data_IF_590688239782
#
_entry.id   IF_590688239782
#
_cell.length_a   1.000
_cell.length_b   1.000
_cell.length_c   1.000
_cell.angle_alpha   90.00
_cell.angle_beta   90.00
_cell.angle_gamma   90.00
#
_symmetry.space_group_name_H-M   'P 1'
#
loop_
_entity.id
_entity.type
_entity.pdbx_description
1 polymer ?
#
# COMPACT_ATOMS: atom_id res chain seq x y z
N UNK A 1 7.05 -31.10 -17.16
CA UNK A 1 6.70 -29.66 -17.15
C UNK A 1 7.71 -28.96 -16.71
N UNK A 2 7.83 -28.22 -17.21
CA UNK A 2 9.26 -27.05 -17.33
C UNK A 2 9.12 -25.85 -16.36
N UNK A 3 9.54 -26.34 -15.07
CA UNK A 3 9.10 -25.11 -14.20
C UNK A 3 9.65 -24.13 -14.31
N UNK A 4 10.64 -23.58 -15.26
CA UNK A 4 11.56 -22.63 -15.69
C UNK A 4 11.03 -21.03 -15.79
N UNK A 5 10.04 -20.44 -15.33
CA UNK A 5 9.77 -19.45 -15.97
C UNK A 5 7.66 -19.12 -15.16
N UNK A 6 7.51 -19.79 -13.78
CA UNK A 6 6.69 -19.29 -12.97
C UNK A 6 7.32 -18.23 -12.20
N UNK A 7 6.31 -17.34 -11.83
CA UNK A 7 6.77 -16.06 -10.83
C UNK A 7 6.30 -16.57 -9.54
N UNK A 8 5.56 -17.66 -9.77
CA UNK A 8 5.03 -18.04 -7.77
C UNK A 8 4.73 -18.97 -7.90
N UNK A 9 5.74 -20.00 -7.04
CA UNK A 9 5.26 -21.43 -6.84
C UNK A 9 4.16 -21.82 -6.05
N UNK A 10 2.93 -21.86 -6.37
CA UNK A 10 1.56 -21.51 -5.79
C UNK A 10 1.30 -22.90 -4.96
N UNK A 11 1.72 -24.12 -5.10
CA UNK A 11 1.87 -25.28 -4.40
C UNK A 11 2.24 -24.79 -2.98
N UNK A 12 3.52 -24.54 -3.03
CA UNK A 12 4.41 -23.81 -2.01
C UNK A 12 3.55 -22.69 -1.18
N UNK A 13 2.73 -21.40 -1.90
CA UNK A 13 2.16 -20.56 -1.30
C UNK A 13 1.20 -21.19 -0.86
N UNK A 14 -0.23 -21.99 -1.45
CA UNK A 14 -1.13 -22.65 -1.25
C UNK A 14 -1.20 -23.39 0.59
N UNK A 15 0.00 -24.25 0.71
CA UNK A 15 0.38 -24.66 1.50
C UNK A 15 0.64 -24.05 2.53
N UNK A 16 1.60 -22.95 2.62
CA UNK A 16 1.62 -21.68 3.61
C UNK A 16 0.87 -21.17 4.29
N UNK A 17 -0.13 -20.46 2.91
CA UNK A 17 -1.68 -20.26 3.14
C UNK A 17 -2.54 -20.90 4.11
N UNK A 18 -2.33 -22.11 4.12
CA UNK A 18 -3.05 -23.18 5.08
C UNK A 18 -2.96 -22.92 6.09
N UNK A 19 -1.78 -22.88 6.56
CA UNK A 19 -1.11 -23.19 7.82
C UNK A 19 -1.14 -21.58 8.12
N UNK A 20 -1.11 -20.20 7.84
CA UNK A 20 -1.25 -18.86 7.98
C UNK A 20 -2.70 -18.46 8.49
N UNK A 21 -3.75 -19.14 8.15
CA UNK A 21 -4.77 -18.71 8.16
C UNK A 21 -5.37 -17.80 9.61
N UNK A 22 -5.05 -18.91 10.56
CA UNK A 22 -5.39 -18.40 12.07
C UNK A 22 -4.16 -17.33 12.62
N UNK A 23 -2.90 -17.19 11.86
CA UNK A 23 -1.77 -16.25 12.35
C UNK A 23 -2.19 -15.23 11.46
N UNK A 24 -2.85 -15.20 10.33
CA UNK A 24 -3.53 -13.59 9.74
C UNK A 24 -4.50 -12.92 10.26
N UNK A 25 -5.81 -14.00 10.81
CA UNK A 25 -6.70 -13.47 11.28
C UNK A 25 -6.05 -12.74 12.83
N UNK A 26 -5.45 -13.18 13.62
CA UNK A 26 -4.91 -12.76 14.83
C UNK A 26 -4.22 -11.72 15.39
N UNK A 27 -3.89 -11.94 14.38
CA UNK A 27 -2.39 -10.88 14.22
C UNK A 27 -3.06 -9.13 14.29
N UNK A 28 -1.94 -8.64 15.20
CA UNK A 28 -2.19 -7.58 15.98
C UNK A 28 -1.18 -6.57 15.30
N UNK A 29 -1.75 -5.05 14.67
CA UNK A 29 -3.39 -4.45 15.42
C UNK A 29 -4.23 -4.65 14.63
N UNK A 30 -4.28 -5.26 13.83
CA UNK A 30 -5.29 -5.48 12.78
C UNK A 30 -4.90 -7.23 11.70
N UNK A 31 -5.91 -7.78 11.04
CA UNK A 31 -5.88 -8.84 10.31
C UNK A 31 -4.59 -8.89 9.54
N UNK A 32 -3.69 -9.33 9.35
CA UNK A 32 -2.04 -9.10 8.44
C UNK A 32 -1.52 -10.62 8.61
N UNK A 33 -0.71 -10.84 7.74
CA UNK A 33 0.80 -11.21 7.58
C UNK A 33 1.56 -11.00 6.81
N UNK A 34 2.52 -11.32 7.00
CA UNK A 34 3.97 -11.43 6.32
C UNK A 34 4.47 -12.41 6.09
N UNK A 35 5.17 -12.47 4.77
CA UNK A 35 5.60 -13.93 4.10
C UNK A 35 6.68 -13.50 3.29
N UNK A 36 8.06 -14.15 3.73
CA UNK A 36 9.34 -13.99 3.06
C UNK A 36 9.75 -14.74 1.69
N UNK A 37 10.68 -14.72 0.66
CA UNK A 37 10.93 -15.60 -0.40
C UNK A 37 9.51 -16.08 -1.07
N UNK A 38 8.45 -15.53 -1.25
CA UNK A 38 6.82 -15.62 -1.92
C UNK A 38 7.41 -15.87 -3.53
N UNK A 39 8.50 -14.76 -4.43
CA UNK A 39 8.18 -15.09 -5.95
C UNK A 39 10.26 -15.39 -6.23
N UNK A 40 9.76 -15.84 -7.05
CA UNK A 40 11.28 -16.46 -7.86
C UNK A 40 11.89 -15.25 -7.94
N UNK A 41 13.19 -14.86 -7.24
CA UNK A 41 14.09 -14.00 -6.91
C UNK A 41 14.78 -13.60 -8.32
N UNK A 42 14.70 -13.93 -9.08
CA UNK A 42 15.18 -13.61 -10.54
C UNK A 42 14.00 -12.59 -11.61
N UNK A 43 13.03 -13.15 -11.13
CA UNK A 43 11.74 -12.31 -11.17
C UNK A 43 12.18 -10.87 -11.31
N UNK A 44 11.99 -10.85 -9.65
CA UNK A 44 12.03 -9.44 -8.40
C UNK A 44 13.79 -8.77 -9.32
N UNK A 45 14.82 -9.47 -9.70
CA UNK A 45 15.73 -8.65 -10.44
C UNK A 45 15.49 -8.27 -11.69
N UNK A 46 14.60 -8.36 -12.45
CA UNK A 46 14.29 -8.18 -13.55
C UNK A 46 13.47 -6.84 -13.66
N UNK A 47 12.66 -7.29 -12.81
CA UNK A 47 11.13 -5.93 -11.65
C UNK A 47 12.15 -4.99 -11.72
N UNK A 48 13.31 -4.98 -10.55
CA UNK A 48 14.31 -4.06 -10.13
C UNK A 48 14.98 -3.05 -10.99
N UNK A 49 15.77 -4.40 -12.22
CA UNK A 49 16.04 -3.56 -13.25
C UNK A 49 15.34 -2.49 -14.02
N UNK A 50 14.20 -3.21 -14.66
CA UNK A 50 12.76 -2.54 -15.15
C UNK A 50 12.58 -1.11 -14.45
N UNK A 51 12.35 -1.22 -13.13
CA UNK A 51 12.28 0.34 -12.01
C UNK A 51 13.62 1.65 -12.64
N UNK A 52 14.98 0.97 -12.59
CA UNK A 52 15.82 2.11 -13.15
C UNK A 52 15.82 2.46 -14.54
N UNK A 53 15.11 1.78 -15.41
CA UNK A 53 14.63 2.10 -16.77
C UNK A 53 13.71 3.48 -16.94
N UNK A 54 12.79 3.20 -16.02
CA UNK A 54 11.39 3.86 -16.18
C UNK A 54 11.52 4.76 -15.52
N UNK A 55 12.48 5.50 -14.33
CA UNK A 55 12.48 6.25 -13.54
C UNK A 55 12.00 7.39 -14.07
N UNK A 56 12.11 8.14 -15.24
CA UNK A 56 11.64 9.59 -15.95
C UNK A 56 9.92 9.54 -16.09
N UNK A 57 9.32 8.31 -15.56
CA UNK A 57 7.45 8.03 -16.33
C UNK A 57 7.16 7.95 -14.63
N UNK A 58 7.89 8.12 -13.52
CA UNK A 58 7.11 8.54 -12.09
C UNK A 58 6.84 9.55 -11.59
N UNK A 59 5.69 9.96 -10.86
CA UNK A 59 4.79 11.07 -10.76
C UNK A 59 5.40 11.63 -9.42
N UNK A 60 6.16 12.42 -9.13
CA UNK A 60 6.19 12.81 -7.75
C UNK A 60 5.25 13.80 -6.93
N UNK A 61 4.99 13.11 -5.74
CA UNK A 61 4.00 12.99 -4.74
C UNK A 61 5.59 14.11 -3.60
N UNK A 62 4.71 15.26 -2.97
CA UNK A 62 5.53 15.85 -2.58
C UNK A 62 4.77 16.70 -1.99
N UNK A 63 3.93 16.50 -0.62
CA UNK A 63 2.52 17.05 0.41
C UNK A 63 3.09 17.33 1.86
N UNK A 64 2.46 17.38 2.48
CA UNK A 64 2.48 17.72 4.02
C UNK A 64 2.48 16.12 4.37
N UNK A 65 1.97 15.15 3.87
CA UNK A 65 1.92 13.82 4.33
C UNK A 65 2.77 13.19 3.65
N UNK A 66 3.26 13.27 2.60
CA UNK A 66 3.95 12.12 1.72
C UNK A 66 4.93 12.91 0.76
N UNK A 67 6.17 11.99 0.53
CA UNK A 67 7.47 12.43 0.15
C UNK A 67 7.54 11.22 -0.99
N UNK A 68 6.91 10.77 -2.44
CA UNK A 68 7.00 9.82 -3.13
C UNK A 68 7.25 9.75 -4.26
N UNK A 69 7.44 8.78 -5.24
CA UNK A 69 7.51 8.47 -6.40
C UNK A 69 6.16 7.22 -6.63
N UNK A 70 5.59 7.78 -7.57
CA UNK A 70 4.45 5.96 -7.79
C UNK A 70 4.41 6.30 -9.58
N UNK A 71 4.38 5.04 -9.84
CA UNK A 71 3.85 4.69 -11.34
C UNK A 71 3.07 3.67 -11.20
N UNK A 72 1.66 3.79 -12.02
CA UNK A 72 0.18 3.00 -12.03
C UNK A 72 -0.19 2.67 -13.42
N UNK A 73 0.45 3.31 -14.66
CA UNK A 73 0.14 3.65 -15.62
C UNK A 73 1.12 2.38 -16.41
N UNK A 74 0.40 1.06 -17.01
CA UNK A 74 0.50 -0.18 -17.92
C UNK A 74 1.55 -0.16 -18.79
N UNK A 75 1.52 1.31 -19.59
CA UNK A 75 1.94 1.38 -20.64
C UNK A 75 3.52 1.64 -20.53
N UNK A 76 3.94 2.36 -18.92
CA UNK A 76 5.32 2.50 -18.56
C UNK A 76 5.76 0.89 -18.12
N UNK A 77 5.32 0.39 -17.83
CA UNK A 77 5.96 -0.65 -17.01
C UNK A 77 6.94 -1.83 -18.11
N UNK A 78 7.84 -1.84 -17.75
CA UNK A 78 8.94 -3.15 -18.02
C UNK A 78 8.01 -5.02 -18.85
N UNK A 79 8.19 -5.43 -19.54
CA UNK A 79 7.35 -6.71 -19.43
C UNK A 79 7.80 -7.63 -18.47
N UNK A 80 8.87 -8.22 -17.28
CA UNK A 80 8.50 -8.97 -16.34
C UNK A 80 7.48 -7.97 -15.19
N UNK A 81 7.11 -6.62 -15.48
CA UNK A 81 6.67 -5.68 -14.03
C UNK A 81 5.23 -6.00 -14.98
N UNK A 82 4.88 -5.80 -16.20
CA UNK A 82 3.56 -5.75 -16.58
C UNK A 82 3.14 -7.42 -16.02
N UNK A 83 4.00 -8.47 -16.66
CA UNK A 83 3.34 -10.10 -16.23
C UNK A 83 3.44 -10.33 -14.76
N UNK A 84 4.31 -9.86 -13.86
CA UNK A 84 4.06 -9.46 -12.39
C UNK A 84 2.52 -9.43 -11.94
N UNK A 85 2.70 -7.95 -12.60
CA UNK A 85 1.24 -7.30 -11.91
C UNK A 85 -0.11 -8.29 -12.43
N UNK A 86 -0.36 -8.31 -13.71
CA UNK A 86 -1.23 -9.46 -14.30
C UNK A 86 -1.24 -10.90 -13.29
N UNK A 87 -0.52 -11.06 -13.12
CA UNK A 87 -0.14 -12.39 -12.15
C UNK A 87 -0.71 -12.59 -10.64
N UNK A 88 -0.15 -11.46 -10.22
CA UNK A 88 -1.30 -11.05 -9.05
C UNK A 88 -2.57 -10.55 -9.30
N UNK A 89 -3.02 -9.91 -10.17
CA UNK A 89 -4.50 -9.83 -10.51
C UNK A 89 -5.08 -11.36 -11.50
N UNK A 90 -4.36 -12.10 -11.20
CA UNK A 90 -5.12 -13.45 -11.76
C UNK A 90 -5.62 -14.21 -10.92
N UNK A 91 -6.89 -15.04 -11.37
CA UNK A 91 -7.86 -15.90 -10.35
C UNK A 91 -6.60 -16.84 -9.31
N UNK A 92 -6.05 -17.41 -9.65
CA UNK A 92 -5.07 -18.09 -8.72
C UNK A 92 -4.85 -17.32 -7.98
N UNK A 93 -4.60 -16.41 -8.21
CA UNK A 93 -3.55 -15.48 -7.17
C UNK A 93 -4.80 -14.78 -6.27
N UNK A 94 -5.66 -14.65 -6.59
CA UNK A 94 -6.88 -14.11 -5.75
C UNK A 94 -7.47 -15.39 -5.07
N UNK A 95 -7.61 -16.32 -5.47
CA UNK A 95 -8.29 -17.52 -4.29
C UNK A 95 -7.27 -17.88 -3.41
N UNK A 96 -6.10 -17.41 -3.77
CA UNK A 96 -5.38 -18.02 -2.67
C UNK A 96 -5.39 -16.52 -1.28
N UNK A 97 -5.60 -16.01 -2.18
CA UNK A 97 -6.50 -14.71 -1.09
C UNK A 97 -7.13 -14.93 -0.38
N UNK A 98 -8.48 -15.14 -0.95
CA UNK A 98 -9.66 -15.10 -0.51
C UNK A 98 -9.72 -16.74 0.81
N UNK A 99 -8.37 -17.52 0.30
CA UNK A 99 -8.45 -18.60 0.94
C UNK A 99 -7.86 -18.06 2.60
N UNK A 100 -6.60 -17.26 2.66
CA UNK A 100 -5.76 -16.41 3.49
C UNK A 100 -6.84 -15.70 4.66
N UNK A 101 -7.44 -14.88 4.07
CA UNK A 101 -7.99 -13.84 3.88
C UNK A 101 -9.64 -14.45 4.78
N UNK A 102 -10.28 -14.91 4.14
CA UNK A 102 -11.47 -15.11 4.26
C UNK A 102 -12.75 -14.00 3.92
N UNK A 103 -11.67 -13.54 2.71
CA UNK A 103 -12.96 -12.19 2.00
C UNK A 103 -12.93 -12.89 0.84
N UNK A 104 -14.31 -13.17 0.19
CA UNK A 104 -14.50 -13.88 -1.14
C UNK A 104 -15.10 -13.02 -1.84
N UNK A 105 -15.02 -12.93 -2.97
CA UNK A 105 -15.28 -12.48 -4.05
C UNK A 105 -14.35 -11.03 -4.46
N UNK A 106 -13.17 -11.21 -4.16
CA UNK A 106 -12.48 -10.21 -4.54
C UNK A 106 -11.50 -10.40 -6.63
N UNK A 107 -12.13 -8.74 -6.32
CA UNK A 107 -12.04 -8.29 -7.51
C UNK A 107 -10.86 -7.27 -7.60
N UNK A 108 -9.73 -7.70 -8.21
CA UNK A 108 -8.52 -6.75 -8.30
C UNK A 108 -8.42 -5.65 -9.23
N UNK A 109 -7.66 -4.81 -8.99
CA UNK A 109 -8.20 -3.25 -9.63
C UNK A 109 -7.07 -2.99 -10.65
N UNK A 110 -7.43 -3.06 -11.73
CA UNK A 110 -6.42 -2.97 -13.12
C UNK A 110 -6.61 -1.84 -13.38
N UNK A 111 -6.62 -0.69 -13.22
CA UNK A 111 -6.28 0.80 -12.99
C UNK A 111 -5.06 1.42 -11.70
N UNK A 112 -4.43 -0.11 -10.85
CA UNK A 112 -3.84 0.49 -10.32
C UNK A 112 -3.60 1.79 -9.55
N UNK A 113 -5.14 2.46 -8.95
CA UNK A 113 -5.45 3.40 -8.20
C UNK A 113 -4.84 3.56 -6.55
N UNK A 114 -3.86 4.08 -6.76
CA UNK A 114 -2.70 4.76 -5.79
C UNK A 114 -1.81 3.80 -5.71
N UNK A 115 -2.19 2.64 -6.23
CA UNK A 115 -1.21 1.30 -6.40
C UNK A 115 -0.07 1.43 -7.48
N UNK A 116 0.69 0.61 -7.76
CA UNK A 116 1.61 0.30 -8.52
C UNK A 116 3.23 0.28 -8.31
N UNK A 117 3.91 0.87 -8.72
CA UNK A 117 5.16 0.86 -8.58
C UNK A 117 5.65 2.34 -7.52
N UNK A 118 5.96 1.94 -6.57
CA UNK A 118 6.35 3.01 -5.27
C UNK A 118 8.00 3.26 -4.97
N UNK A 119 8.35 4.40 -5.37
CA UNK A 119 9.48 4.79 -5.01
C UNK A 119 10.28 5.28 -4.34
N UNK A 120 10.63 5.79 -3.30
CA UNK A 120 10.97 6.53 -1.37
C UNK A 120 12.56 6.69 -1.63
N UNK A 121 13.06 7.78 -2.36
CA UNK A 121 13.71 8.38 -1.92
C UNK A 121 14.47 8.45 -0.92
N UNK A 122 15.86 8.95 -0.56
CA UNK A 122 16.11 9.85 0.58
C UNK A 122 15.66 10.20 1.39
N UNK A 123 15.06 10.98 2.35
CA UNK A 123 14.03 11.69 2.88
C UNK A 123 12.80 11.47 2.58
N UNK A 124 12.54 10.99 2.09
CA UNK A 124 10.88 10.71 1.50
C UNK A 124 10.42 9.60 2.61
N UNK A 125 8.86 10.41 2.90
CA UNK A 125 8.05 8.96 4.13
C UNK A 125 6.36 9.56 3.09
N UNK A 126 6.13 8.36 3.90
CA UNK A 126 4.39 8.16 4.13
C UNK A 126 3.36 8.29 5.42
N UNK A 127 3.00 9.42 5.97
CA UNK A 127 2.42 9.56 7.20
C UNK A 127 1.56 8.39 7.54
N UNK A 128 0.95 8.30 8.40
CA UNK A 128 -0.03 7.26 8.95
C UNK A 128 -1.14 7.97 8.49
N UNK A 129 -1.66 6.54 8.02
CA UNK A 129 -3.16 6.73 6.88
C UNK A 129 -3.85 5.86 7.41
N UNK A 130 -4.89 5.84 7.16
CA UNK A 130 -6.68 5.11 6.00
C UNK A 130 -6.66 5.19 4.65
N UNK A 131 -6.64 3.94 4.11
CA UNK A 131 -6.75 3.97 2.68
C UNK A 131 -8.23 4.37 2.65
N UNK A 132 -8.69 5.14 1.07
CA UNK A 132 -10.09 5.35 0.79
C UNK A 132 -10.34 3.88 0.60
N UNK A 133 -12.14 4.26 1.53
CA UNK A 133 -12.33 2.75 1.43
C UNK A 133 -13.42 2.27 0.14
N UNK A 134 -13.60 3.11 -0.75
CA UNK A 134 -14.47 3.01 -1.90
C UNK A 134 -14.06 3.49 -3.51
N UNK A 135 -13.75 2.91 -4.44
CA UNK A 135 -12.99 3.35 -5.89
C UNK A 135 -14.43 3.18 -6.20
N UNK A 136 -14.75 4.90 -6.36
CA UNK A 136 -15.80 5.49 -6.56
C UNK A 136 -16.25 4.79 -8.47
N UNK A 137 -15.15 4.90 -9.14
CA UNK A 137 -15.31 4.84 -10.67
C UNK A 137 -15.85 3.46 -10.97
N UNK A 138 -15.74 2.16 -10.28
CA UNK A 138 -16.08 1.42 -10.20
C UNK A 138 -17.00 0.77 -9.23
N UNK A 139 -17.47 1.38 -8.82
CA UNK A 139 -18.21 1.35 -7.34
C UNK A 139 -18.22 0.29 -6.52
N UNK A 140 -17.10 0.25 -5.98
CA UNK A 140 -16.03 -1.70 -5.05
C UNK A 140 -15.48 -0.74 -3.99
N UNK A 141 -15.51 -1.71 -2.79
CA UNK A 141 -14.99 -1.55 -1.33
C UNK A 141 -13.77 -2.06 -1.01
N UNK A 142 -12.67 -1.05 -1.15
CA UNK A 142 -11.21 -1.94 -0.92
C UNK A 142 -11.62 -2.76 0.14
N UNK A 143 -10.57 -4.10 0.41
CA UNK A 143 -10.77 -5.32 1.23
C UNK A 143 -9.42 -5.24 1.45
N UNK A 144 -8.44 -5.72 0.52
CA UNK A 144 -7.24 -6.02 0.72
C UNK A 144 -5.75 -5.37 -0.15
N UNK A 145 -5.30 -4.72 1.12
CA UNK A 145 -3.69 -4.74 0.45
C UNK A 145 -2.80 -5.86 0.55
N UNK A 146 -2.01 -5.65 -0.49
CA UNK A 146 -1.00 -6.44 -1.29
C UNK A 146 0.21 -5.97 -0.99
N UNK A 147 1.24 -5.65 -0.14
CA UNK A 147 2.69 -4.55 -0.70
C UNK A 147 4.37 -5.84 -0.61
N UNK A 148 4.29 -5.84 -1.90
CA UNK A 148 5.54 -6.62 -2.13
C UNK A 148 6.74 -5.74 -2.15
N UNK A 149 7.53 -5.87 -1.57
CA UNK A 149 9.16 -5.08 -1.13
C UNK A 149 10.20 -5.64 -2.54
N UNK A 150 11.73 -4.90 -2.75
CA UNK A 150 12.00 -4.89 -3.61
C UNK A 150 13.76 -4.26 -3.04
N UNK A 151 13.67 -4.84 -1.91
CA UNK A 151 15.10 -3.76 -1.28
C UNK A 151 16.06 -4.52 -0.64
N UNK A 152 17.00 -4.85 -1.95
CA UNK A 152 18.27 -5.59 -1.46
C UNK A 152 19.03 -5.16 0.04
N UNK A 153 19.66 -6.03 0.67
CA UNK A 153 20.85 -4.69 1.35
C UNK A 153 20.27 -4.09 2.48
N UNK A 154 18.78 -4.36 2.72
CA UNK A 154 18.20 -2.92 3.56
C UNK A 154 18.24 -3.05 4.97
N UNK A 155 19.42 -2.47 5.39
CA UNK A 155 19.82 -2.40 6.71
C UNK A 155 18.53 -1.54 7.58
N UNK A 156 18.17 -1.89 8.66
CA UNK A 156 17.30 -1.30 9.55
C UNK A 156 17.25 0.47 9.91
N UNK A 157 18.64 0.62 10.20
CA UNK A 157 18.68 2.23 9.97
C UNK A 157 18.52 3.04 8.89
N UNK A 158 18.13 2.38 7.20
CA UNK A 158 17.89 3.45 6.36
C UNK A 158 16.56 3.61 6.69
N UNK A 159 15.84 3.20 7.51
CA UNK A 159 14.17 2.92 7.83
C UNK A 159 13.46 2.67 7.16
N UNK A 160 12.18 3.43 6.90
CA UNK A 160 11.22 2.94 6.03
C UNK A 160 10.18 1.87 6.58
N UNK A 161 10.09 1.42 7.66
CA UNK A 161 9.09 0.03 8.06
C UNK A 161 7.94 0.29 7.71
N UNK A 162 7.19 -0.33 7.42
CA UNK A 162 5.66 -0.28 7.21
C UNK A 162 5.53 -0.73 8.32
N UNK A 163 5.06 0.38 8.99
CA UNK A 163 4.23 0.26 10.28
C UNK A 163 2.93 0.45 10.42
N UNK A 164 2.02 -0.72 11.42
CA UNK A 164 0.84 -0.62 11.36
C UNK A 164 0.24 -0.47 12.93
N UNK A 165 -0.75 0.68 12.90
CA UNK A 165 -1.18 1.23 14.37
C UNK A 165 -2.77 0.39 14.43
N UNK A 166 -2.78 0.63 15.90
CA UNK A 166 -4.12 0.02 15.94
C UNK A 166 -5.07 1.26 16.13
N UNK A 167 -5.01 2.44 16.30
CA UNK A 167 -5.71 3.50 16.98
C UNK A 167 -4.66 4.74 16.23
N UNK A 168 -4.94 5.99 16.03
CA UNK A 168 -4.68 6.76 15.90
C UNK A 168 -3.60 7.71 16.60
N UNK A 169 -3.24 6.99 17.96
CA UNK A 169 -2.24 7.35 18.78
C UNK A 169 -1.38 6.28 18.72
N UNK A 170 -1.24 4.99 17.56
CA UNK A 170 -0.43 4.15 17.91
C UNK A 170 0.00 3.24 19.31
N UNK A 171 -1.24 3.13 19.80
CA UNK A 171 -0.98 2.21 21.45
C UNK A 171 -0.55 1.24 21.13
N UNK A 172 -1.25 0.08 20.10
CA UNK A 172 -0.01 -0.96 19.77
C UNK A 172 0.49 -1.09 18.08
N UNK A 173 1.31 -1.04 17.87
CA UNK A 173 2.46 -0.96 16.64
C UNK A 173 3.10 -2.61 16.15
N UNK A 174 2.64 -2.40 14.59
CA UNK A 174 3.97 -3.76 14.19
C UNK A 174 4.50 -2.78 13.48
N UNK A 175 5.89 -3.06 13.15
CA UNK A 175 6.68 -2.84 12.09
C UNK A 175 7.44 -3.53 11.20
N UNK A 176 6.97 -3.46 10.04
CA UNK A 176 7.72 -4.68 9.13
C UNK A 176 9.08 -3.98 8.25
N UNK A 177 10.56 -4.42 8.68
CA UNK A 177 11.39 -3.99 7.58
C UNK A 177 11.01 -4.23 6.00
N UNK A 178 11.21 -3.47 5.09
CA UNK A 178 10.87 -3.50 3.75
C UNK A 178 12.03 -4.14 2.77
N UNK A 179 12.15 -5.66 3.60
CA UNK A 179 13.14 -7.01 2.68
C UNK A 179 12.77 -7.38 0.77
N UNK A 180 13.79 -7.43 0.58
CA UNK A 180 13.68 -8.09 -0.90
C UNK A 180 13.07 -9.55 -0.53
N UNK A 181 11.96 -9.46 -1.58
CA UNK A 181 10.81 -10.52 -1.64
C UNK A 181 10.50 -10.69 -0.53
N UNK A 182 9.88 -9.76 0.21
CA UNK A 182 8.83 -10.04 1.31
C UNK A 182 7.55 -9.01 1.21
N UNK A 183 6.68 -10.09 1.31
CA UNK A 183 5.03 -9.56 0.78
C UNK A 183 4.41 -9.34 2.43
N UNK A 184 4.12 -8.44 2.12
CA UNK A 184 2.97 -8.10 3.45
C UNK A 184 1.38 -8.13 2.78
N UNK A 185 0.91 -8.76 3.43
CA UNK A 185 -0.93 -8.89 3.25
C UNK A 185 -1.91 -8.45 4.14
N UNK A 186 -2.75 -7.52 4.27
CA UNK A 186 -3.39 -7.10 5.35
C UNK A 186 -4.90 -6.10 4.84
N UNK A 187 -5.90 -6.85 5.97
CA UNK A 187 -6.98 -6.10 5.72
C UNK A 187 -7.03 -4.74 5.92
N UNK A 188 -8.51 -3.60 5.12
CA UNK A 188 -8.68 -2.62 5.15
C UNK A 188 -9.79 -2.21 5.71
N UNK A 189 -9.47 -1.54 6.58
CA UNK A 189 -10.85 -0.96 7.50
C UNK A 189 -10.33 0.31 7.47
N UNK A 190 -11.70 1.23 8.17
CA UNK A 190 -11.35 2.65 8.99
C UNK A 190 -10.53 2.40 10.17
N UNK A 191 -9.98 1.53 10.45
CA UNK A 191 -9.21 1.43 12.10
C UNK A 191 -7.57 0.61 11.22
N UNK A 192 -7.15 0.45 9.82
CA UNK A 192 -5.81 -0.38 9.70
C UNK A 192 -5.13 0.98 9.36
N UNK A 193 -4.79 1.69 10.24
CA UNK A 193 -3.58 2.94 10.84
C UNK A 193 -2.50 2.05 10.04
N UNK A 194 -2.43 2.92 9.16
CA UNK A 194 -0.53 2.49 8.34
C UNK A 194 0.24 3.33 7.43
N UNK A 195 1.77 3.44 7.25
CA UNK A 195 2.53 4.31 6.82
C UNK A 195 4.04 3.61 7.25
N UNK A 196 4.85 4.52 6.84
CA UNK A 196 6.45 4.62 8.03
C UNK A 196 6.69 6.53 7.18
N UNK A 197 6.29 6.93 8.96
CA UNK A 197 5.94 8.34 8.74
C UNK A 197 7.57 8.85 8.77
N UNK A 198 8.43 8.31 9.32
CA UNK A 198 9.88 8.81 9.51
C UNK A 198 10.60 9.07 7.87
N UNK A 199 11.30 10.03 7.76
CA UNK A 199 12.07 10.30 6.57
C UNK A 199 12.84 9.13 6.45
N UNK A 200 13.33 8.83 5.15
CA UNK A 200 14.43 7.51 4.89
C UNK A 200 15.74 8.26 5.01
N UNK A 201 16.66 7.82 5.56
CA UNK A 201 18.00 7.56 5.92
C UNK A 201 18.88 6.82 5.10
N UNK A 202 18.49 6.15 4.19
CA UNK A 202 19.36 5.68 3.36
C UNK A 202 20.06 6.89 2.55
N UNK A 203 21.03 6.15 1.71
CA UNK A 203 22.39 7.00 0.81
C UNK A 203 21.27 7.87 -0.47
N UNK A 204 22.57 8.53 -0.47
CA UNK A 204 21.81 9.30 -2.24
C UNK A 204 22.03 8.18 -3.04
N UNK A 205 21.10 8.00 -3.86
CA UNK A 205 20.74 7.35 -5.09
C UNK A 205 20.18 5.72 -4.91
N UNK A 206 19.93 5.90 -3.17
CA UNK A 206 18.80 4.35 -2.82
C UNK A 206 17.82 4.69 -2.73
N UNK A 207 16.97 4.31 -2.78
CA UNK A 207 15.30 4.20 -2.44
C UNK A 207 14.77 3.17 -2.31
N UNK A 208 13.90 3.11 -1.14
CA UNK A 208 13.10 1.69 -0.55
C UNK A 208 11.85 1.97 -1.86
N UNK A 209 11.97 0.49 -2.65
CA UNK A 209 10.98 0.39 -3.73
C UNK A 209 9.77 -0.71 -3.32
N UNK A 210 8.74 -0.71 -3.83
CA UNK A 210 7.80 -1.81 -3.26
C UNK A 210 6.58 -2.03 -4.40
N UNK A 211 6.08 -2.54 -4.72
CA UNK A 211 4.84 -3.18 -5.83
C UNK A 211 3.44 -2.98 -4.74
N UNK A 212 2.52 -1.85 -4.77
CA UNK A 212 1.39 -2.11 -3.85
C UNK A 212 0.25 -2.62 -4.79
N UNK A 213 -0.44 -3.53 -4.56
CA UNK A 213 -1.37 -4.09 -5.28
C UNK A 213 -2.99 -4.01 -4.00
N UNK A 214 -4.12 -4.00 -4.86
CA UNK A 214 -5.21 -3.49 -3.74
C UNK A 214 -6.48 -4.10 -4.32
N UNK A 215 -6.91 -5.10 -3.85
CA UNK A 215 -8.34 -5.92 -3.99
C UNK A 215 -9.87 -5.15 -3.18
N UNK A 216 -10.36 -5.50 -4.13
CA UNK A 216 -12.02 -5.01 -3.76
C UNK A 216 -12.60 -6.24 -3.68
N UNK A 217 -14.18 -6.19 -3.50
CA UNK A 217 -15.57 -6.35 -3.52
C UNK A 217 -16.83 -5.47 -3.96
N UNK A 218 -17.42 -6.80 -4.44
CA UNK A 218 -18.54 -5.61 -5.30
C UNK A 218 -19.86 -4.88 -4.14
N UNK A 219 -20.08 -5.27 -2.40
CA UNK A 219 -20.33 -5.36 -1.94
C UNK A 219 -19.63 -5.03 -0.65
N UNK A 220 -20.33 -3.69 0.03
CA UNK A 220 -20.14 -3.82 1.52
C UNK A 220 -20.60 -5.00 2.10
N UNK A 221 -19.66 -6.19 2.61
CA UNK A 221 -19.87 -7.02 3.64
C UNK A 221 -19.94 -7.08 4.99
N UNK A 222 -20.19 -5.90 5.46
CA UNK A 222 -20.96 -6.04 6.83
C UNK A 222 -19.84 -5.30 8.39
N UNK A 223 -18.55 -5.40 7.52
CA UNK A 223 -17.43 -4.21 8.42
C UNK A 223 -17.28 -3.22 7.96
N UNK A 224 -17.69 -2.87 6.84
CA UNK A 224 -16.62 -1.21 6.54
C UNK A 224 -18.66 -0.65 6.00
N UNK A 225 -19.55 -0.39 6.70
CA UNK A 225 -20.36 0.06 7.23
C UNK A 225 -20.49 1.97 7.46
N UNK A 226 -19.51 2.04 7.22
CA UNK A 226 -18.84 3.29 7.58
C UNK A 226 -18.89 4.65 6.22
N UNK A 227 -19.03 5.79 6.58
CA UNK A 227 -19.50 6.57 5.58
C UNK A 227 -18.26 6.70 5.02
N UNK A 228 -18.61 6.55 3.16
CA UNK A 228 -17.36 6.56 2.74
C UNK A 228 -16.31 8.01 2.95
N UNK A 229 -15.00 7.58 2.58
CA UNK A 229 -14.05 8.41 2.51
C UNK A 229 -12.86 8.15 1.94
N UNK A 230 -12.31 9.20 1.33
CA UNK A 230 -11.05 9.37 0.78
C UNK A 230 -9.95 9.10 1.80
N UNK A 231 -8.33 8.80 1.40
CA UNK A 231 -7.45 8.76 2.51
C UNK A 231 -7.74 9.89 3.53
N UNK A 232 -7.42 9.20 4.95
CA UNK A 232 -7.31 10.07 5.64
C UNK A 232 -5.54 10.15 6.26
N UNK A 233 -5.36 11.04 6.20
CA UNK A 233 -3.93 11.25 7.05
C UNK A 233 -4.09 11.44 8.99
N UNK A 234 -3.06 10.70 9.70
CA UNK A 234 -3.27 11.69 10.48
C UNK A 234 -1.33 12.49 10.86
N UNK A 235 -2.27 13.82 11.48
CA UNK A 235 -1.42 15.32 11.58
C UNK A 235 -0.72 14.47 12.57
N UNK A 236 0.45 15.65 13.26
CA UNK A 236 1.26 15.87 14.28
C UNK A 236 0.80 15.51 15.95
N UNK A 237 -0.47 15.81 15.68
CA UNK A 237 -1.28 15.80 16.59
C UNK A 237 -1.99 14.74 17.18
N UNK A 238 -1.61 13.56 15.92
CA UNK A 238 -2.77 12.42 15.59
C UNK A 238 -4.03 12.84 14.99
N UNK A 239 -4.73 13.90 14.97
CA UNK A 239 -6.12 14.73 13.93
C UNK A 239 -6.07 13.78 12.78
N UNK A 240 -7.04 13.33 12.37
CA UNK A 240 -7.93 13.15 11.16
C UNK A 240 -7.98 14.22 10.24
N UNK A 241 -7.07 14.26 8.92
CA UNK A 241 -6.87 14.97 7.65
C UNK A 241 -7.93 14.21 6.74
N UNK A 242 -8.89 14.24 5.98
CA UNK A 242 -8.97 13.62 4.89
C UNK A 242 -8.94 14.25 3.84
N UNK A 243 -8.37 13.67 2.98
CA UNK A 243 -7.58 13.90 1.44
C UNK A 243 -8.68 14.78 0.71
N UNK A 244 -8.66 15.57 0.49
CA UNK A 244 -9.31 16.27 -0.70
C UNK A 244 -10.51 17.17 0.10
N UNK A 245 -10.42 17.04 1.45
CA UNK A 245 -11.60 18.33 2.42
C UNK A 245 -10.31 18.99 3.60
N UNK A 246 -10.85 20.83 3.01
CA UNK A 246 -9.90 21.40 3.83
C UNK A 246 -10.09 20.78 5.04
N UNK A 247 -9.00 20.98 6.13
CA UNK A 247 -8.86 20.38 7.26
C UNK A 247 -9.89 21.61 7.76
N UNK A 248 -9.78 21.40 9.34
CA UNK A 248 -11.04 22.49 10.04
C UNK A 248 -9.89 23.58 10.27
N UNK A 249 -8.56 23.45 10.58
CA UNK A 249 -7.61 24.37 10.61
C UNK A 249 -7.84 25.45 9.03
N UNK A 250 -7.71 25.00 7.87
CA UNK A 250 -8.09 25.50 6.50
C UNK A 250 -8.97 26.01 6.51
N UNK A 251 -10.09 25.38 6.85
CA UNK A 251 -11.72 25.84 6.92
C UNK A 251 -12.16 27.18 8.02
N UNK A 252 -11.21 27.08 9.16
CA UNK A 252 -11.55 28.19 9.68
C UNK A 252 -10.90 29.44 9.24
N UNK A 253 -9.39 29.19 8.85
CA UNK A 253 -8.61 30.65 8.09
C UNK A 253 -9.41 30.89 6.58
N UNK A 254 -10.05 30.18 5.89
CA UNK A 254 -10.31 30.84 4.97
C UNK A 254 -12.18 30.96 5.04
N UNK A 255 -12.80 31.09 6.32
CA UNK A 255 -13.97 31.93 6.68
C UNK A 255 -13.04 32.95 7.75
N UNK A 256 -12.44 33.08 8.03
CA UNK A 256 -11.64 34.64 8.29
C UNK A 256 -11.21 35.12 7.55
N UNK A 257 -10.52 34.98 6.61
CA UNK A 257 -10.27 35.76 5.39
C UNK A 257 -11.46 36.01 4.39
N UNK A 258 -12.46 35.85 4.45
CA UNK A 258 -13.55 35.87 3.95
C UNK A 258 -14.26 36.90 5.22
N UNK A 259 -14.20 36.81 5.66
CA UNK A 259 -14.93 37.89 7.10
C UNK A 259 -14.10 38.98 6.87
N UNK A 260 -12.90 38.68 6.64
CA UNK A 260 -11.66 39.99 6.68
C UNK A 260 -12.18 40.73 4.99
N UNK A 261 -12.04 40.46 3.96
CA UNK A 261 -12.60 40.88 2.91
C UNK A 261 -14.04 41.97 2.72
N UNK A 262 -15.12 40.96 3.44
CA UNK A 262 -16.30 41.75 3.36
C UNK A 262 -16.27 42.79 4.35
N UNK A 263 -15.20 43.17 5.06
CA UNK A 263 -15.37 44.40 6.40
C UNK A 263 -14.06 45.42 5.95
N UNK A 264 -13.47 45.18 4.82
CA UNK A 264 -12.59 46.20 3.63
C UNK A 264 -13.32 46.46 2.15
N UNK A 265 -15.10 46.02 2.21
CA UNK A 265 -15.31 46.35 0.87
C UNK A 265 -16.62 47.09 1.56
#
# INVERSE_FOLDING_TARGET
MNHQNEIIDFESLSNRVKISKELYRTNKPYPHIVMDDVFDSSVLDQILNEFENAEKQFLEFDTLYEKKLQMNKEEYFGEMTRRFIHYLNSSRFLTVLEELTGVQGLIPDPHLSGGGLHKIPRGGRLGIHVDFNRYKALNLYRRINVLVYLNKDWPEDFGGHFEMWSDNKGTEKSRVLPLFNRMAIFTTTRKSFHGHPEPLTCPKGIARRSIAMYYYTSGDKGEQSSQEHSTIFLNEKGEEDELGKPSFVRRVKNKVKKLIQVVKS
#
